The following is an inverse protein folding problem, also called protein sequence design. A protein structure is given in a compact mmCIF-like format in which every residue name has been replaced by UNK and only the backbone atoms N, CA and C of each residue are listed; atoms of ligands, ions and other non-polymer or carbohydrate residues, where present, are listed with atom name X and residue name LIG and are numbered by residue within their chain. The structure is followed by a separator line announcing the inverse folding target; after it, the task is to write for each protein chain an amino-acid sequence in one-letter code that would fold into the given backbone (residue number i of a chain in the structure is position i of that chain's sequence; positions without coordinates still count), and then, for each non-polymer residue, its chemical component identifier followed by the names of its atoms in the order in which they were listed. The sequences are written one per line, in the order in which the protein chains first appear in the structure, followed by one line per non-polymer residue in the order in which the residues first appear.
data_IF_164472313841
#
_entry.id   IF_164472313841
#
_cell.length_a   1.000
_cell.length_b   1.000
_cell.length_c   1.000
_cell.angle_alpha   90.00
_cell.angle_beta   90.00
_cell.angle_gamma   90.00
#
_symmetry.space_group_name_H-M   'P 1'
#
loop_
_entity.id
_entity.type
_entity.pdbx_description
1 polymer ?
#
# COMPACT_ATOMS: atom_id res chain seq x y z
N UNK A 1 37.08 10.89 -1.57
CA UNK A 1 35.85 10.21 -0.77
C UNK A 1 34.87 11.35 -1.25
N UNK A 2 33.59 10.22 -1.01
CA UNK A 2 32.40 10.50 -1.28
C UNK A 2 31.40 10.25 -0.75
N UNK A 3 31.30 10.81 0.52
CA UNK A 3 29.98 10.53 1.15
C UNK A 3 28.68 10.53 0.59
N UNK A 4 28.26 9.10 -0.33
CA UNK A 4 27.27 9.54 -1.07
C UNK A 4 26.30 9.85 0.67
N UNK A 5 25.56 11.02 0.19
CA UNK A 5 24.49 11.38 1.50
C UNK A 5 23.08 10.20 1.31
N UNK A 6 23.57 9.89 2.60
CA UNK A 6 22.29 8.83 2.60
C UNK A 6 20.98 9.53 2.76
N UNK A 7 20.27 9.21 1.66
CA UNK A 7 18.83 9.04 1.32
C UNK A 7 17.97 8.49 2.62
N UNK A 8 17.95 9.75 3.50
CA UNK A 8 16.84 9.31 4.69
C UNK A 8 15.82 9.94 4.20
N UNK A 9 14.64 9.49 3.71
CA UNK A 9 13.53 10.02 3.54
C UNK A 9 12.31 10.57 3.84
N UNK A 10 12.90 9.75 5.56
CA UNK A 10 11.68 9.85 6.49
C UNK A 10 12.64 9.86 8.30
N UNK A 11 12.08 10.37 9.29
CA UNK A 11 12.31 10.09 10.46
C UNK A 11 11.62 8.77 11.41
N UNK A 12 12.85 7.75 11.70
CA UNK A 12 12.12 6.58 12.23
C UNK A 12 10.95 6.59 13.30
N UNK A 13 11.54 7.96 14.48
CA UNK A 13 10.71 7.57 15.75
C UNK A 13 9.32 8.45 14.83
N UNK A 14 9.02 9.12 13.83
CA UNK A 14 7.78 9.45 13.01
C UNK A 14 7.18 8.65 12.58
N UNK A 15 7.88 7.42 12.08
CA UNK A 15 7.50 6.41 11.61
C UNK A 15 6.63 5.37 12.37
N UNK A 16 7.52 5.23 13.26
CA UNK A 16 7.19 4.18 14.37
C UNK A 16 5.77 5.07 14.60
N UNK A 17 5.51 6.26 15.42
CA UNK A 17 4.20 7.02 16.27
C UNK A 17 3.18 7.04 15.20
N UNK A 18 3.94 6.85 13.61
CA UNK A 18 2.47 6.46 12.70
C UNK A 18 1.95 5.44 12.55
N UNK A 19 2.58 4.48 12.57
CA UNK A 19 2.29 2.85 12.87
C UNK A 19 1.64 2.52 13.60
N UNK A 20 1.98 2.91 14.92
CA UNK A 20 1.22 2.55 16.49
C UNK A 20 -0.69 3.28 15.85
N UNK A 21 -0.40 4.79 15.91
CA UNK A 21 -1.46 5.46 15.61
C UNK A 21 -2.53 4.72 14.13
N UNK A 22 -2.01 4.24 13.47
CA UNK A 22 -2.61 3.91 12.31
C UNK A 22 -2.95 2.42 13.09
N UNK A 23 -2.69 1.50 13.93
CA UNK A 23 -3.27 0.10 14.82
C UNK A 23 -3.85 0.26 15.35
N UNK A 24 -4.22 1.91 16.33
CA UNK A 24 -5.10 1.91 17.33
C UNK A 24 -6.54 2.82 16.45
N UNK A 25 -6.58 3.07 15.85
CA UNK A 25 -7.07 3.33 14.73
C UNK A 25 -8.84 2.69 14.50
N UNK A 26 -10.07 2.83 15.01
CA UNK A 26 -10.46 2.03 15.23
C UNK A 26 -11.44 2.08 14.07
N UNK A 27 -11.30 3.55 13.19
CA UNK A 27 -11.63 3.78 11.91
C UNK A 27 -11.23 2.83 11.02
N UNK A 28 -9.99 2.44 10.82
CA UNK A 28 -8.98 1.50 10.21
C UNK A 28 -9.84 0.12 10.86
N UNK A 29 -9.68 -0.55 11.73
CA UNK A 29 -10.52 -1.95 12.28
C UNK A 29 -12.13 -1.79 11.38
N UNK A 30 -13.29 -0.95 11.50
CA UNK A 30 -14.20 -0.87 10.83
C UNK A 30 -13.90 -0.49 9.29
N UNK A 31 -12.87 -0.11 8.55
CA UNK A 31 -12.84 -0.50 7.26
C UNK A 31 -12.15 -1.56 6.65
N UNK A 32 -11.35 -2.89 7.71
CA UNK A 32 -11.25 -3.76 7.50
C UNK A 32 -12.83 -4.92 7.41
N UNK A 33 -13.38 -4.84 7.64
CA UNK A 33 -14.55 -5.54 7.65
C UNK A 33 -15.67 -5.08 6.43
N UNK A 34 -15.26 -3.85 5.99
CA UNK A 34 -16.23 -3.12 5.15
C UNK A 34 -15.86 -3.24 3.56
N UNK A 35 -14.42 -3.12 3.50
CA UNK A 35 -13.95 -3.43 2.39
C UNK A 35 -12.55 -4.48 2.52
N UNK A 36 -11.32 -3.83 2.62
CA UNK A 36 -10.36 -5.29 2.91
C UNK A 36 -9.58 -5.23 3.81
N UNK A 37 -8.81 -5.73 4.40
CA UNK A 37 -8.12 -5.63 5.74
C UNK A 37 -6.29 -5.59 5.33
N UNK A 38 -6.32 -4.09 5.40
CA UNK A 38 -4.63 -3.79 5.68
C UNK A 38 -3.63 -4.04 6.37
N UNK A 39 -2.64 -4.44 6.12
CA UNK A 39 -1.75 -4.71 7.38
C UNK A 39 -0.34 -3.74 7.42
N UNK A 40 0.35 -3.62 8.34
CA UNK A 40 1.33 -2.89 7.96
C UNK A 40 3.12 -3.31 8.40
N UNK A 41 4.11 -3.34 7.76
CA UNK A 41 5.35 -4.01 8.23
C UNK A 41 6.39 -3.09 8.19
N UNK A 42 7.16 -2.93 9.00
CA UNK A 42 8.49 -2.11 8.73
C UNK A 42 9.87 -3.19 8.66
N UNK A 43 10.74 -3.19 7.82
CA UNK A 43 11.89 -4.02 7.63
C UNK A 43 13.21 -3.13 7.88
N UNK A 44 14.05 -3.94 7.61
CA UNK A 44 15.19 -2.89 7.99
C UNK A 44 15.10 -1.76 6.06
N UNK A 45 15.00 -2.70 5.10
CA UNK A 45 14.74 -1.82 3.76
C UNK A 45 13.42 -1.37 3.45
N UNK A 46 12.41 -1.85 3.85
CA UNK A 46 11.28 -2.03 3.29
C UNK A 46 10.30 -1.14 4.68
N UNK A 47 9.22 -0.16 3.73
CA UNK A 47 7.88 -0.63 5.05
C UNK A 47 7.26 -1.28 3.63
N UNK A 48 6.05 -2.28 4.52
CA UNK A 48 5.40 -3.39 3.31
C UNK A 48 3.99 -2.70 3.19
N UNK A 49 3.25 -2.87 2.76
CA UNK A 49 1.99 -2.88 2.59
C UNK A 49 1.15 -4.13 2.35
N UNK A 50 0.38 -4.77 3.26
CA UNK A 50 -0.26 -5.64 2.63
C UNK A 50 -1.66 -5.78 2.65
N UNK A 51 -2.56 -5.96 1.66
CA UNK A 51 -3.85 -6.16 1.06
C UNK A 51 -4.71 -7.39 1.20
N UNK A 52 -5.37 -7.91 1.82
CA UNK A 52 -6.20 -9.30 1.72
C UNK A 52 -7.59 -8.92 0.42
N UNK A 53 -7.15 -9.14 -0.38
CA UNK A 53 -8.39 -8.94 -1.63
C UNK A 53 -8.82 -10.35 -2.04
N UNK A 54 -9.38 -10.87 -1.37
CA UNK A 54 -10.17 -12.43 -1.76
C UNK A 54 -10.64 -12.16 -2.75
N UNK A 55 -10.76 -12.98 -4.04
CA UNK A 55 -12.13 -12.67 -4.98
C UNK A 55 -11.39 -11.79 -5.93
N UNK A 56 -10.54 -11.24 -6.10
CA UNK A 56 -9.98 -10.74 -6.80
C UNK A 56 -8.50 -11.40 -7.46
N UNK A 57 -8.43 -10.66 -8.97
CA UNK A 57 -7.58 -11.00 -9.38
C UNK A 57 -6.51 -9.86 -10.13
N UNK A 58 -5.05 -9.93 -10.64
CA UNK A 58 -4.27 -8.67 -10.33
C UNK A 58 -4.80 -7.68 -11.60
N UNK A 59 -5.80 -8.09 -12.82
CA UNK A 59 -6.03 -7.21 -13.38
C UNK A 59 -7.58 -6.32 -12.71
N UNK A 60 -8.35 -6.89 -11.95
CA UNK A 60 -8.80 -6.09 -10.59
C UNK A 60 -8.33 -5.08 -9.69
N UNK A 61 -7.50 -5.31 -9.84
CA UNK A 61 -6.41 -4.15 -8.80
C UNK A 61 -5.74 -2.99 -9.02
N UNK A 62 -5.61 -1.79 -8.67
CA UNK A 62 -4.93 -0.72 -9.40
C UNK A 62 -3.85 -0.25 -7.76
N UNK A 63 -3.00 0.07 -7.41
CA UNK A 63 -1.86 0.78 -6.93
C UNK A 63 -1.79 2.22 -7.18
N UNK A 64 -2.12 3.19 -7.03
CA UNK A 64 -1.68 4.57 -7.39
C UNK A 64 -1.01 5.41 -6.16
N UNK A 65 0.53 5.87 -6.35
CA UNK A 65 1.02 6.77 -5.22
C UNK A 65 0.78 8.11 -5.73
N UNK A 66 0.20 8.76 -4.66
CA UNK A 66 -0.21 10.60 -4.84
C UNK A 66 0.58 11.38 -3.84
N UNK A 67 1.41 12.13 -4.15
CA UNK A 67 2.10 12.69 -2.84
C UNK A 67 2.63 11.86 -1.38
N UNK A 68 1.91 11.65 -0.75
CA UNK A 68 2.28 10.67 0.68
C UNK A 68 1.40 9.50 0.85
N UNK A 69 0.38 9.64 -0.45
CA UNK A 69 -1.01 8.53 -0.44
C UNK A 69 -0.31 7.44 -1.16
N UNK A 70 -0.46 6.01 -0.45
CA UNK A 70 -0.90 4.55 -1.37
C UNK A 70 -2.86 4.53 -1.40
N UNK A 71 -2.46 4.55 -2.84
CA UNK A 71 -4.03 4.11 -3.15
C UNK A 71 -4.13 2.83 -3.25
N UNK A 72 -5.00 2.03 -3.11
CA UNK A 72 -5.21 0.74 -3.79
C UNK A 72 -6.80 0.43 -3.93
N UNK A 73 -7.44 0.36 -4.99
CA UNK A 73 -8.29 -0.09 -5.64
C UNK A 73 -8.96 -0.99 -5.99
N UNK A 74 -9.90 -2.01 -5.76
CA UNK A 74 -9.97 -3.38 -5.85
C UNK A 74 -11.41 -3.33 -6.21
N UNK A 75 -11.68 -4.25 -7.65
CA UNK A 75 -13.26 -4.78 -8.12
C UNK A 75 -13.06 -6.19 -7.41
N UNK A 76 -14.24 -6.25 -6.67
CA UNK A 76 -14.63 -8.04 -6.14
C UNK A 76 -15.62 -8.19 -7.15
N UNK A 77 -15.36 -9.78 -7.44
CA UNK A 77 -16.30 -10.10 -8.11
C UNK A 77 -17.24 -11.27 -7.18
N UNK A 78 -18.66 -11.08 -6.91
CA UNK A 78 -19.16 -11.85 -6.43
C UNK A 78 -19.78 -13.32 -6.95
N UNK A 79 -19.08 -14.11 -7.37
CA UNK A 79 -19.36 -15.35 -7.24
C UNK A 79 -21.04 -15.88 -7.02
N UNK A 80 -21.30 -15.31 -5.62
CA UNK A 80 -22.52 -16.01 -5.24
C UNK A 80 -24.03 -15.22 -5.66
N UNK A 81 -23.58 -13.88 -6.38
CA UNK A 81 -25.16 -13.29 -6.75
C UNK A 81 -25.32 -13.97 -7.69
N UNK A 82 -26.77 -14.29 -8.45
CA UNK A 82 -27.42 -14.73 -9.66
C UNK A 82 -27.15 -13.58 -11.03
N UNK A 83 -26.79 -12.74 -10.40
CA UNK A 83 -26.26 -11.63 -11.30
C UNK A 83 -24.84 -11.04 -10.95
N UNK A 84 -23.36 -11.20 -12.41
CA UNK A 84 -22.08 -10.73 -11.37
C UNK A 84 -21.97 -8.83 -10.85
N UNK A 85 -22.12 -8.91 -9.56
CA UNK A 85 -21.96 -8.21 -9.24
C UNK A 85 -20.74 -7.62 -9.10
N UNK A 86 -20.17 -6.53 -9.72
CA UNK A 86 -18.84 -5.84 -9.26
C UNK A 86 -19.07 -4.84 -8.17
N UNK A 87 -18.30 -5.22 -6.62
CA UNK A 87 -18.32 -4.26 -5.94
C UNK A 87 -17.02 -3.36 -5.46
N UNK A 88 -16.83 -2.00 -6.25
CA UNK A 88 -15.32 -1.41 -6.43
C UNK A 88 -15.47 -1.49 -4.56
N UNK A 89 -14.22 -1.31 -4.53
CA UNK A 89 -13.75 -1.33 -2.93
C UNK A 89 -12.13 -0.43 -2.64
N UNK A 90 -11.93 0.78 -2.52
CA UNK A 90 -10.65 1.77 -2.06
C UNK A 90 -10.17 1.92 -0.68
N UNK A 91 -8.97 1.87 -0.16
CA UNK A 91 -8.25 2.24 0.97
C UNK A 91 -7.45 2.74 -0.19
N UNK A 92 -6.80 4.23 1.16
CA UNK A 92 -6.20 5.10 1.15
C UNK A 92 -4.90 4.81 2.65
N UNK A 93 -3.80 4.88 2.56
CA UNK A 93 -2.81 4.41 3.45
C UNK A 93 -1.97 5.64 2.94
N UNK A 94 -2.14 6.75 4.10
CA UNK A 94 -1.35 8.26 4.01
C UNK A 94 -0.35 7.65 4.71
N UNK A 95 1.02 8.08 4.45
CA UNK A 95 2.34 8.08 5.04
C UNK A 95 2.48 9.28 5.85
N UNK A 96 3.59 9.11 6.71
CA UNK A 96 4.22 10.73 7.15
C UNK A 96 4.97 11.19 5.89
N UNK A 97 5.47 10.63 4.91
CA UNK A 97 6.00 11.17 4.43
C UNK A 97 5.79 11.45 2.64
N UNK A 98 6.41 11.99 1.67
CA UNK A 98 5.42 11.65 0.29
C UNK A 98 7.00 10.40 -0.63
N UNK A 99 5.77 9.53 -0.57
CA UNK A 99 6.23 7.97 -1.30
C UNK A 99 6.29 7.94 -2.47
N UNK A 100 5.93 9.54 -3.35
CA UNK A 100 6.49 9.43 -4.50
C UNK A 100 7.51 9.76 -4.81
N UNK A 101 8.59 10.02 -3.55
CA UNK A 101 9.69 10.00 -3.73
C UNK A 101 10.81 8.77 -3.48
N UNK A 102 10.33 7.03 -3.14
CA UNK A 102 10.55 6.30 -2.72
C UNK A 102 10.91 5.29 -4.25
N UNK A 103 11.24 4.54 -3.85
CA UNK A 103 11.00 3.38 -5.24
C UNK A 103 10.10 2.51 -4.59
N UNK A 104 9.13 2.44 -5.18
CA UNK A 104 8.15 1.38 -5.31
C UNK A 104 7.63 0.20 -6.10
N UNK A 105 7.17 -1.27 -5.55
CA UNK A 105 7.00 -2.16 -6.52
C UNK A 105 5.51 -3.36 -5.51
N UNK A 106 5.17 -3.58 -6.53
CA UNK A 106 4.04 -4.51 -5.91
C UNK A 106 3.96 -5.66 -6.53
N UNK A 107 3.76 -6.50 -5.65
CA UNK A 107 3.24 -8.24 -6.02
C UNK A 107 1.94 -8.87 -5.78
N UNK A 108 1.19 -9.42 -6.71
CA UNK A 108 -0.10 -9.45 -5.85
C UNK A 108 -0.12 -11.82 -6.56
N UNK A 109 -0.26 -12.15 -4.70
CA UNK A 109 0.14 -13.58 -5.24
C UNK A 109 -1.02 -14.25 -4.03
N UNK A 110 -1.71 -15.19 -4.28
CA UNK A 110 -2.67 -15.95 -3.44
C UNK A 110 -3.64 -14.75 -2.62
N UNK A 111 -4.58 -14.04 -3.50
CA UNK A 111 -5.28 -12.96 -3.20
C UNK A 111 -4.50 -12.18 -1.89
N UNK A 112 -3.29 -11.96 -1.89
CA UNK A 112 -2.41 -10.89 -0.93
C UNK A 112 -1.88 -9.86 -2.32
N UNK A 113 -1.98 -8.86 -1.67
CA UNK A 113 -1.14 -7.86 -2.81
C UNK A 113 -0.22 -6.99 -1.61
N UNK A 114 1.03 -7.35 -1.72
CA UNK A 114 2.06 -6.81 -1.14
C UNK A 114 3.15 -5.75 -1.90
N UNK A 115 2.97 -4.31 -1.14
CA UNK A 115 3.53 -2.74 -1.75
C UNK A 115 4.46 -2.74 -0.66
N UNK A 116 5.73 -2.69 -1.71
CA UNK A 116 7.24 -2.61 -1.02
C UNK A 116 7.65 -1.20 -1.25
N UNK A 117 7.67 0.11 -0.59
CA UNK A 117 8.05 0.68 -0.56
C UNK A 117 9.52 1.22 0.33
N UNK A 118 11.03 0.78 -0.57
CA UNK A 118 12.02 1.03 -0.60
C UNK A 118 12.39 2.44 0.26
N UNK A 119 13.22 2.23 1.38
CA UNK A 119 13.46 3.33 1.96
C UNK A 119 14.98 3.97 2.29
N UNK A 120 15.66 3.31 1.29
CA UNK A 120 17.02 3.78 0.83
C UNK A 120 17.04 3.50 -0.62
N UNK A 121 16.16 3.46 -1.45
CA UNK A 121 15.90 3.71 -2.80
C UNK A 121 14.96 4.94 -3.40
N UNK A 122 15.80 5.54 -4.11
CA UNK A 122 14.73 6.52 -4.52
C UNK A 122 14.18 6.56 -5.99
N UNK A 123 12.52 6.55 -6.12
CA UNK A 123 11.79 6.54 -7.32
C UNK A 123 11.71 7.81 -8.41
N UNK A 124 11.13 8.05 -8.98
CA UNK A 124 10.79 9.38 -9.77
C UNK A 124 10.11 10.57 -9.32
N UNK A 125 10.20 10.88 -7.73
CA UNK A 125 9.86 11.87 -8.05
C UNK A 125 8.40 12.18 -8.27
N UNK A 126 7.40 11.82 -9.22
CA UNK A 126 6.08 12.23 -9.08
C UNK A 126 4.84 10.95 -9.36
N UNK A 127 3.68 11.60 -8.84
CA UNK A 127 2.42 10.79 -9.16
C UNK A 127 2.32 10.04 -10.12
N UNK A 128 2.15 8.50 -9.71
CA UNK A 128 1.98 6.99 -10.94
C UNK A 128 1.18 5.94 -10.50
N UNK A 129 1.21 5.24 -10.94
CA UNK A 129 0.79 3.63 -11.13
C UNK A 129 1.81 2.96 -10.57
N UNK A 130 1.72 1.82 -9.91
CA UNK A 130 2.74 0.52 -9.60
C UNK A 130 2.25 -0.52 -10.77
N UNK A 131 3.34 -1.01 -10.99
CA UNK A 131 2.81 -2.13 -11.94
C UNK A 131 2.81 -3.43 -10.92
N UNK A 132 1.90 -4.08 -11.01
CA UNK A 132 1.42 -5.23 -9.74
C UNK A 132 2.43 -6.15 -10.76
N UNK A 133 3.51 -7.01 -10.05
CA UNK A 133 3.85 -8.32 -10.65
C UNK A 133 3.09 -9.27 -10.35
N UNK A 134 2.92 -10.77 -11.07
CA UNK A 134 2.11 -12.20 -11.19
C UNK A 134 2.81 -12.62 -11.24
#
# INVERSE_FOLDING_TARGET
MNKKGDFHPFNLDELEKWMENYFLDPHSSYLDQITFRIDLYETEDNIIIEALLTGCTPQDVTVSLKDNDVIIKAVKKDDSASVPCSQPCMRTVILPFPVIHNNVSAAFSNEILEIYINKNMTGPGCNRDIIIKC
#
